data_IF_480642344042
#
_entry.id   IF_480642344042
#
_cell.length_a   1.000
_cell.length_b   1.000
_cell.length_c   1.000
_cell.angle_alpha   90.00
_cell.angle_beta   90.00
_cell.angle_gamma   90.00
#
_symmetry.space_group_name_H-M   'P 1'
#
loop_
_entity.id
_entity.type
_entity.pdbx_description
1 polymer ?
#
# COMPACT_ATOMS: atom_id res chain seq x y z
N UNK A 1 -6.25 26.06 -10.13
CA UNK A 1 -5.66 25.96 -9.04
C UNK A 1 -6.89 24.64 -7.87
N UNK A 2 -7.88 25.59 -7.84
CA UNK A 2 -9.47 25.07 -7.11
C UNK A 2 -9.49 23.77 -7.73
N UNK A 3 -9.52 23.71 -8.87
CA UNK A 3 -10.01 22.33 -9.71
C UNK A 3 -8.90 21.64 -9.27
N UNK A 4 -7.51 21.57 -9.41
CA UNK A 4 -6.19 20.55 -9.19
C UNK A 4 -6.61 20.11 -8.11
N UNK A 5 -6.48 21.09 -7.05
CA UNK A 5 -6.27 20.28 -5.48
C UNK A 5 -8.20 19.16 -5.16
N UNK A 6 -9.29 20.15 -6.05
CA UNK A 6 -9.87 18.92 -5.92
C UNK A 6 -10.14 17.57 -6.15
N UNK A 7 -9.02 17.59 -7.26
CA UNK A 7 -8.84 16.44 -8.04
C UNK A 7 -8.04 15.67 -7.48
N UNK A 8 -6.97 16.22 -7.28
CA UNK A 8 -5.72 15.60 -6.11
C UNK A 8 -6.49 15.08 -4.82
N UNK A 9 -7.41 15.77 -3.92
CA UNK A 9 -7.89 15.25 -3.06
C UNK A 9 -8.47 13.75 -3.46
N UNK A 10 -9.47 14.14 -3.94
CA UNK A 10 -10.67 12.68 -4.72
C UNK A 10 -9.36 11.70 -5.43
N UNK A 11 -8.09 11.95 -5.82
CA UNK A 11 -7.29 10.74 -5.86
C UNK A 11 -6.53 10.07 -5.35
N UNK A 12 -6.01 11.08 -3.86
CA UNK A 12 -5.34 10.60 -3.00
C UNK A 12 -6.15 9.99 -2.19
N UNK A 13 -7.48 10.43 -1.81
CA UNK A 13 -8.33 9.93 -0.36
C UNK A 13 -9.09 8.79 -1.27
N UNK A 14 -9.60 8.48 -2.23
CA UNK A 14 -10.77 7.96 -3.00
C UNK A 14 -10.40 6.70 -4.01
N UNK A 15 -9.92 7.26 -5.00
CA UNK A 15 -9.02 6.43 -6.08
C UNK A 15 -7.69 5.44 -5.91
N UNK A 16 -6.95 6.61 -5.15
CA UNK A 16 -5.78 5.97 -4.45
C UNK A 16 -5.78 4.20 -3.79
N UNK A 17 -6.60 4.38 -2.52
CA UNK A 17 -6.72 3.29 -2.07
C UNK A 17 -8.06 2.21 -2.43
N UNK A 18 -8.71 2.77 -3.55
CA UNK A 18 -9.45 1.74 -4.40
C UNK A 18 -9.25 1.27 -5.10
N UNK A 19 -8.24 2.02 -6.11
CA UNK A 19 -7.10 1.12 -6.57
C UNK A 19 -6.36 0.25 -6.42
N UNK A 20 -5.64 0.34 -5.52
CA UNK A 20 -4.53 0.02 -4.51
C UNK A 20 -5.07 -0.94 -3.82
N UNK A 21 -6.22 -0.81 -2.80
CA UNK A 21 -7.34 -2.43 -2.39
C UNK A 21 -7.58 -2.86 -2.99
N UNK A 22 -8.23 -2.80 -3.99
CA UNK A 22 -8.33 -3.81 -5.25
C UNK A 22 -7.96 -4.78 -5.85
N UNK A 23 -6.18 -3.89 -5.68
CA UNK A 23 -5.32 -4.43 -6.61
C UNK A 23 -4.41 -5.69 -5.30
N UNK A 24 -4.30 -5.28 -4.42
CA UNK A 24 -3.38 -6.28 -3.44
C UNK A 24 -4.23 -6.75 -2.88
N UNK A 25 -5.27 -7.16 -2.51
CA UNK A 25 -6.21 -7.80 -1.68
C UNK A 25 -6.12 -7.90 -0.25
N UNK A 26 -4.71 -7.33 0.33
CA UNK A 26 -4.27 -7.11 1.39
C UNK A 26 -4.87 -6.20 2.71
N UNK A 27 -5.75 -6.69 3.92
CA UNK A 27 -5.77 -6.13 5.01
C UNK A 27 -4.99 -4.81 5.49
N UNK A 28 -5.73 -3.81 5.22
CA UNK A 28 -4.98 -2.66 5.19
C UNK A 28 -3.69 -2.08 6.77
N UNK A 29 -4.67 -3.52 7.96
CA UNK A 29 -3.35 -3.37 8.73
C UNK A 29 -1.96 -4.17 8.82
N UNK A 30 -2.28 -5.13 7.66
CA UNK A 30 -1.05 -5.78 7.27
C UNK A 30 -0.51 -4.89 6.33
N UNK A 31 -0.50 -4.28 5.82
CA UNK A 31 0.38 -2.94 4.74
C UNK A 31 0.75 -2.22 6.03
N UNK A 32 -0.02 -1.92 6.97
CA UNK A 32 0.43 -0.47 7.81
C UNK A 32 1.85 -1.02 8.66
N UNK A 33 1.46 -2.69 9.35
CA UNK A 33 2.64 -3.43 10.35
C UNK A 33 3.77 -3.76 9.17
N UNK A 34 3.48 -3.60 7.94
CA UNK A 34 4.47 -4.00 7.12
C UNK A 34 6.16 -2.44 7.14
N UNK A 35 5.17 -1.60 6.83
CA UNK A 35 5.77 0.00 6.50
C UNK A 35 6.38 0.34 7.51
N UNK A 36 5.44 0.16 9.35
CA UNK A 36 6.47 -0.06 10.56
C UNK A 36 7.79 -0.61 10.54
N UNK A 37 7.65 -2.58 10.35
CA UNK A 37 8.69 -3.07 10.20
C UNK A 37 9.54 -2.43 9.25
N UNK A 38 9.23 -2.28 7.98
CA UNK A 38 10.36 -2.07 7.18
C UNK A 38 10.96 -0.55 7.34
N UNK A 39 10.11 0.02 7.91
CA UNK A 39 10.41 1.67 7.80
C UNK A 39 11.43 1.26 9.10
N UNK A 40 11.59 0.71 10.27
CA UNK A 40 12.20 0.72 11.23
C UNK A 40 13.66 0.20 10.56
N UNK A 41 13.83 -0.74 9.80
CA UNK A 41 14.83 -1.53 8.92
C UNK A 41 16.17 -0.72 8.12
N UNK A 42 15.04 0.32 7.32
CA UNK A 42 16.03 1.06 6.42
C UNK A 42 15.47 2.49 5.92
N UNK A 43 15.10 2.96 7.40
CA UNK A 43 13.99 4.31 6.88
C UNK A 43 12.91 4.65 5.87
N UNK A 44 12.72 5.53 5.15
CA UNK A 44 12.24 5.79 4.10
C UNK A 44 12.15 4.56 2.83
N UNK A 45 12.75 4.37 2.47
CA UNK A 45 13.99 3.54 1.54
C UNK A 45 12.44 2.13 1.74
N UNK A 46 12.51 1.27 2.60
CA UNK A 46 12.63 0.38 3.61
C UNK A 46 11.05 0.65 3.61
N UNK A 47 9.71 1.46 4.17
CA UNK A 47 8.82 1.93 4.08
C UNK A 47 8.34 1.56 2.26
N UNK A 48 8.79 2.11 1.54
CA UNK A 48 8.64 2.10 0.06
C UNK A 48 8.57 0.57 -0.35
N UNK A 49 9.46 -0.18 -0.04
CA UNK A 49 9.84 -1.69 -0.71
C UNK A 49 8.86 -2.84 0.35
N UNK A 50 8.74 -2.42 1.14
CA UNK A 50 7.76 -3.14 2.12
C UNK A 50 6.76 -3.94 1.56
N UNK A 51 5.69 -2.83 1.15
CA UNK A 51 4.51 -2.98 0.70
C UNK A 51 4.17 -3.99 -0.44
N UNK A 52 5.55 -3.61 -1.42
CA UNK A 52 4.78 -4.62 -2.79
C UNK A 52 5.95 -5.70 -2.25
N UNK A 53 6.95 -6.21 -1.55
CA UNK A 53 7.35 -7.12 -0.82
C UNK A 53 6.23 -7.82 0.18
N UNK A 54 5.73 -7.68 0.77
CA UNK A 54 4.47 -7.50 1.71
C UNK A 54 3.43 -8.48 0.62
N UNK A 55 3.49 -7.71 -0.98
CA UNK A 55 2.21 -7.96 -1.53
C UNK A 55 2.10 -9.54 -2.19
N UNK A 56 3.83 -9.94 -2.78
CA UNK A 56 4.03 -10.81 -3.12
C UNK A 56 4.12 -11.99 -2.22
N UNK A 57 4.57 -11.66 -1.17
CA UNK A 57 4.25 -13.27 -0.19
C UNK A 57 2.89 -12.97 0.13
N UNK A 58 1.90 -12.32 0.28
CA UNK A 58 0.69 -12.63 0.32
C UNK A 58 0.15 -13.40 -0.66
N UNK A 59 0.39 -13.14 -2.14
CA UNK A 59 0.12 -13.90 -3.02
C UNK A 59 0.98 -14.99 -3.10
N UNK A 60 1.99 -15.46 -2.97
CA UNK A 60 2.51 -16.94 -2.91
C UNK A 60 2.01 -18.00 -1.76
N UNK A 61 1.46 -17.19 -0.57
CA UNK A 61 0.73 -17.75 0.54
C UNK A 61 -0.82 -18.33 0.17
N UNK A 62 -1.16 -17.42 -0.94
CA UNK A 62 -2.46 -17.35 -1.47
C UNK A 62 -2.73 -18.42 -2.55
N UNK A 63 -1.42 -18.48 -3.27
CA UNK A 63 -1.26 -19.27 -4.45
C UNK A 63 -1.29 -20.60 -4.37
N UNK A 64 -0.45 -20.58 -3.00
CA UNK A 64 -0.17 -21.92 -1.90
C UNK A 64 -1.43 -22.71 -1.77
N UNK A 65 -2.81 -22.30 -0.93
CA UNK A 65 -4.07 -22.97 -1.46
C UNK A 65 -4.71 -23.48 -1.88
#
# INVERSE_FOLDING_TARGET
MILFVIVQWVENNILAPKLIGDSTGLNPLVILISIIIGGGIFGVWGMVISVPLMSIIFILVDLSK
#
